data_IF_798584240001
#
_entry.id   IF_798584240001
#
_cell.length_a   1.000
_cell.length_b   1.000
_cell.length_c   1.000
_cell.angle_alpha   90.00
_cell.angle_beta   90.00
_cell.angle_gamma   90.00
#
_symmetry.space_group_name_H-M   'P 1'
#
loop_
_entity.id
_entity.type
_entity.pdbx_description
1 polymer ?
#
# COMPACT_ATOMS: atom_id res chain seq x y z
N UNK A 1 -5.83 9.11 -16.87
CA UNK A 1 -6.14 7.85 -16.63
C UNK A 1 -6.24 7.53 -14.83
N UNK A 2 -5.76 8.93 -14.40
CA UNK A 2 -5.58 8.52 -12.96
C UNK A 2 -7.07 9.75 -11.93
N UNK A 3 -7.48 10.41 -12.93
CA UNK A 3 -8.62 11.03 -12.62
C UNK A 3 -9.82 9.70 -12.83
N UNK A 4 -9.89 9.29 -13.76
CA UNK A 4 -10.96 8.36 -14.10
C UNK A 4 -10.93 7.51 -12.79
N UNK A 5 -9.72 6.66 -12.57
CA UNK A 5 -9.97 6.24 -11.29
C UNK A 5 -9.70 6.35 -10.30
N UNK A 6 -10.01 7.61 -9.86
CA UNK A 6 -10.36 8.23 -8.54
C UNK A 6 -11.86 8.47 -8.68
N UNK A 7 -11.90 8.55 -9.92
CA UNK A 7 -13.99 8.73 -10.10
C UNK A 7 -14.37 7.08 -10.07
N UNK A 8 -13.73 6.09 -10.16
CA UNK A 8 -13.97 4.79 -9.95
C UNK A 8 -14.36 4.69 -8.69
N UNK A 9 -12.83 5.06 -7.83
CA UNK A 9 -12.77 4.49 -6.72
C UNK A 9 -13.74 5.55 -5.43
N UNK A 10 -14.62 5.82 -6.08
CA UNK A 10 -15.09 7.38 -5.02
C UNK A 10 -13.90 7.86 -4.24
N UNK A 11 -12.40 8.48 -4.73
CA UNK A 11 -11.65 9.09 -4.13
C UNK A 11 -11.70 10.63 -4.44
N UNK A 12 -12.62 10.79 -5.83
CA UNK A 12 -12.52 12.74 -6.20
C UNK A 12 -12.96 13.72 -5.36
N UNK A 13 -14.25 13.10 -4.43
CA UNK A 13 -15.15 13.57 -3.67
C UNK A 13 -14.25 14.01 -2.06
N UNK A 14 -13.31 12.87 -1.70
CA UNK A 14 -12.60 13.43 -0.43
C UNK A 14 -11.01 13.74 -0.48
N UNK A 15 -10.22 13.33 -1.79
CA UNK A 15 -8.99 13.68 -1.82
C UNK A 15 -8.60 15.32 -1.66
N UNK A 16 -9.37 16.10 -2.54
CA UNK A 16 -8.79 17.67 -2.19
C UNK A 16 -9.31 18.09 -0.62
N UNK A 17 -10.49 17.48 0.02
CA UNK A 17 -10.47 17.80 1.23
C UNK A 17 -9.78 17.19 2.14
N UNK A 18 -9.10 16.17 2.26
CA UNK A 18 -7.75 15.44 3.01
C UNK A 18 -7.29 16.01 3.85
N UNK A 19 -6.86 16.89 3.50
CA UNK A 19 -5.93 17.73 4.59
C UNK A 19 -6.59 18.82 6.02
N UNK A 20 -8.00 18.75 5.33
CA UNK A 20 -8.57 19.67 6.88
C UNK A 20 -9.51 18.14 7.35
N UNK A 21 -8.99 17.24 7.41
CA UNK A 21 -9.12 15.97 8.42
C UNK A 21 -8.41 15.61 9.62
N UNK A 22 -8.32 15.68 10.57
CA UNK A 22 -7.51 16.02 11.75
C UNK A 22 -6.98 14.65 11.87
N UNK A 23 -5.74 14.08 12.29
CA UNK A 23 -5.34 12.90 12.46
C UNK A 23 -5.93 12.37 13.67
N UNK A 24 -5.83 13.43 14.88
CA UNK A 24 -6.48 12.99 16.44
C UNK A 24 -5.60 11.98 16.80
N UNK A 25 -4.27 11.51 16.80
CA UNK A 25 -3.55 10.40 16.80
C UNK A 25 -3.89 9.87 18.85
N UNK A 26 -4.38 8.79 18.92
CA UNK A 26 -4.38 8.24 20.00
C UNK A 26 -3.19 7.09 20.50
N UNK A 27 -2.34 7.08 20.99
CA UNK A 27 -1.55 6.04 21.16
C UNK A 27 -1.61 5.02 21.44
N UNK A 28 -2.53 3.50 21.75
CA UNK A 28 -2.70 2.53 22.05
C UNK A 28 -1.93 1.66 22.94
N UNK A 29 -0.16 1.86 22.19
CA UNK A 29 0.63 0.63 22.55
C UNK A 29 2.21 1.38 22.33
N UNK A 30 3.05 1.39 22.98
CA UNK A 30 4.71 2.17 22.63
C UNK A 30 5.12 1.15 22.79
N UNK A 31 6.58 0.18 22.22
CA UNK A 31 7.15 -1.17 22.57
C UNK A 31 8.84 -0.68 21.89
N UNK A 32 9.63 -0.46 22.67
CA UNK A 32 10.96 -0.44 22.48
C UNK A 32 11.58 -1.72 22.04
N UNK A 33 12.17 -1.98 20.68
CA UNK A 33 12.49 -2.97 19.66
C UNK A 33 14.26 -3.03 19.86
N UNK A 34 15.04 -2.29 20.79
CA UNK A 34 16.18 -1.92 21.13
C UNK A 34 16.56 -1.30 19.71
N UNK A 35 16.15 -1.40 18.29
CA UNK A 35 16.84 -0.10 17.09
C UNK A 35 15.49 0.38 16.88
N UNK A 36 14.96 0.51 17.01
CA UNK A 36 13.55 0.98 16.94
C UNK A 36 12.40 1.18 17.99
N UNK A 37 11.90 2.24 17.92
CA UNK A 37 10.21 2.51 18.97
C UNK A 37 9.30 1.66 17.82
N UNK A 38 8.34 0.94 18.32
CA UNK A 38 7.10 0.44 17.72
C UNK A 38 5.69 1.06 18.02
N UNK A 39 4.86 1.62 17.66
CA UNK A 39 3.96 2.56 18.20
C UNK A 39 2.67 1.95 17.25
N UNK A 40 1.97 1.51 18.53
CA UNK A 40 0.47 1.29 17.68
C UNK A 40 -0.28 2.40 17.92
N UNK A 41 -1.23 3.44 16.97
CA UNK A 41 -1.95 4.27 17.00
C UNK A 41 -3.20 4.25 16.38
N UNK A 42 -4.34 4.79 17.12
CA UNK A 42 -5.53 5.01 16.13
C UNK A 42 -5.69 7.01 15.97
N UNK A 43 -5.51 6.41 14.79
CA UNK A 43 -6.23 8.31 13.39
C UNK A 43 -7.67 8.08 13.06
N UNK A 44 -7.50 9.37 13.01
CA UNK A 44 -8.64 9.51 11.90
C UNK A 44 -7.94 9.52 10.65
N UNK A 45 -9.11 8.42 9.74
CA UNK A 45 -9.29 8.16 8.47
C UNK A 45 -9.66 9.03 8.03
N UNK A 46 -11.23 9.28 7.95
CA UNK A 46 -12.48 10.52 7.84
C UNK A 46 -12.81 10.98 8.84
N UNK A 47 -13.58 12.07 8.42
CA UNK A 47 -14.28 12.65 10.00
C UNK A 47 -15.31 11.71 10.84
N UNK A 48 -15.87 10.56 10.33
CA UNK A 48 -16.46 9.83 11.36
C UNK A 48 -16.01 8.27 11.02
N UNK A 49 -14.71 7.95 10.65
CA UNK A 49 -14.11 6.81 10.56
C UNK A 49 -12.75 6.95 11.19
N UNK A 50 -12.23 6.44 12.48
CA UNK A 50 -11.33 6.06 12.36
C UNK A 50 -10.10 4.46 12.28
N UNK A 51 -8.85 4.86 11.99
CA UNK A 51 -8.12 3.89 11.76
C UNK A 51 -6.66 3.28 12.73
N UNK A 52 -6.24 1.99 12.48
CA UNK A 52 -5.72 1.55 13.71
C UNK A 52 -4.02 1.71 12.39
N UNK A 53 -3.32 2.20 12.59
CA UNK A 53 -1.46 2.28 12.36
C UNK A 53 -0.67 1.35 13.08
N UNK A 54 0.35 0.92 12.71
CA UNK A 54 1.45 0.52 13.28
C UNK A 54 2.83 1.87 13.18
N UNK A 55 3.30 2.37 13.33
CA UNK A 55 4.22 3.32 13.27
C UNK A 55 5.68 2.81 13.55
N UNK A 56 7.04 3.43 12.98
CA UNK A 56 7.86 2.41 13.64
C UNK A 56 8.49 3.76 13.31
N UNK A 57 9.66 4.02 14.50
CA UNK A 57 10.57 5.28 14.49
C UNK A 57 12.17 4.71 14.98
N UNK A 58 13.19 4.74 13.86
CA UNK A 58 14.45 4.63 14.84
C UNK A 58 14.97 5.21 15.59
N UNK A 59 15.95 4.94 16.51
CA UNK A 59 16.34 5.51 17.80
C UNK A 59 17.26 6.66 17.52
N UNK A 60 17.90 5.99 16.75
CA UNK A 60 19.35 7.23 16.55
C UNK A 60 19.03 7.51 15.32
N UNK A 61 18.40 8.37 14.68
CA UNK A 61 18.04 9.54 14.04
C UNK A 61 18.85 10.37 13.88
N UNK A 62 19.50 10.33 12.20
CA UNK A 62 20.67 11.71 12.65
C UNK A 62 19.94 12.20 11.50
N UNK A 63 18.80 13.40 10.99
CA UNK A 63 18.22 14.29 10.38
C UNK A 63 17.31 13.25 9.69
N UNK A 64 16.43 13.27 8.69
CA UNK A 64 15.17 12.95 8.06
C UNK A 64 15.24 11.70 7.62
N UNK A 65 14.63 10.53 7.80
CA UNK A 65 14.92 9.22 7.51
C UNK A 65 14.15 8.87 6.10
N UNK A 66 14.14 7.98 5.69
CA UNK A 66 13.21 7.82 4.07
C UNK A 66 11.98 7.16 4.95
N UNK A 67 11.06 6.79 4.48
CA UNK A 67 9.93 6.48 4.91
C UNK A 67 9.17 5.17 3.61
N UNK A 68 8.59 3.92 4.65
CA UNK A 68 8.01 3.04 3.76
C UNK A 68 6.62 2.75 4.51
N UNK A 69 5.46 2.56 3.11
CA UNK A 69 4.12 1.73 3.41
C UNK A 69 4.46 0.95 3.60
N UNK A 70 4.19 -0.33 4.45
CA UNK A 70 4.86 -1.91 4.58
C UNK A 70 2.59 -2.15 4.55
N UNK A 71 2.67 -2.97 3.28
CA UNK A 71 1.29 -3.38 3.04
C UNK A 71 1.25 -5.21 3.18
N UNK A 72 0.18 -5.58 4.02
CA UNK A 72 0.36 -7.01 4.14
C UNK A 72 -0.96 -7.35 3.27
N UNK A 73 -0.42 -8.68 2.39
CA UNK A 73 -1.72 -9.86 1.77
C UNK A 73 -2.83 -10.00 2.54
N UNK A 74 -4.15 -11.01 1.89
CA UNK A 74 -4.91 -11.04 1.93
C UNK A 74 -4.69 -11.85 3.67
N UNK A 75 -6.13 -11.58 4.62
CA UNK A 75 -6.24 -12.49 5.43
C UNK A 75 -5.28 -11.95 6.64
N UNK A 76 -4.33 -10.92 5.97
CA UNK A 76 -3.44 -10.81 7.35
C UNK A 76 -3.99 -9.60 8.21
N UNK A 77 -2.78 -8.90 8.96
CA UNK A 77 -3.23 -7.70 9.92
C UNK A 77 -2.20 -6.78 9.64
N UNK A 78 -2.49 -5.51 9.93
CA UNK A 78 -1.11 -4.42 10.06
C UNK A 78 0.59 -4.74 10.87
N UNK A 79 -0.06 -6.22 12.00
CA UNK A 79 1.15 -6.45 12.61
C UNK A 79 2.12 -7.92 11.75
N UNK A 80 1.80 -7.91 11.05
CA UNK A 80 2.16 -9.18 10.46
C UNK A 80 3.43 -9.43 9.49
N UNK A 81 3.39 -8.15 9.35
CA UNK A 81 4.88 -7.20 8.35
C UNK A 81 5.79 -7.03 9.12
N UNK A 82 5.46 -6.99 10.44
CA UNK A 82 6.69 -6.67 11.72
C UNK A 82 7.09 -8.34 12.10
N UNK A 83 6.84 -9.37 11.42
CA UNK A 83 6.38 -10.51 12.54
C UNK A 83 7.72 -11.82 11.71
N UNK A 84 8.59 -11.34 11.85
CA UNK A 84 9.81 -12.29 11.76
C UNK A 84 9.66 -14.31 11.08
N UNK A 85 8.85 -14.55 12.16
CA UNK A 85 8.18 -15.59 12.05
C UNK A 85 7.36 -16.09 10.92
N UNK A 86 6.05 -14.78 10.11
CA UNK A 86 5.21 -14.73 9.68
C UNK A 86 5.89 -15.03 7.57
N UNK A 87 5.03 -14.83 6.77
CA UNK A 87 5.53 -15.37 5.40
C UNK A 87 6.06 -14.12 5.39
N UNK A 88 5.96 -13.05 5.85
CA UNK A 88 6.21 -11.50 5.50
C UNK A 88 8.13 -11.29 6.19
N UNK A 89 8.60 -12.22 6.64
CA UNK A 89 9.66 -12.21 7.47
C UNK A 89 10.27 -11.07 8.19
N UNK A 90 9.22 -10.49 8.58
CA UNK A 90 9.21 -9.22 9.34
C UNK A 90 9.90 -8.24 8.35
N UNK A 91 9.48 -7.85 7.16
CA UNK A 91 10.09 -6.75 6.13
C UNK A 91 10.26 -5.49 7.12
N UNK A 92 9.01 -5.26 7.91
CA UNK A 92 9.10 -4.04 7.96
C UNK A 92 9.57 -3.97 8.81
N UNK A 93 9.82 -4.40 10.09
CA UNK A 93 10.65 -4.61 11.43
C UNK A 93 12.39 -4.10 10.83
N UNK A 94 12.82 -5.23 9.52
CA UNK A 94 14.22 -4.92 8.50
C UNK A 94 14.39 -3.38 8.37
N UNK A 95 13.39 -3.03 7.86
CA UNK A 95 13.35 -1.58 7.59
C UNK A 95 13.36 -0.67 8.58
N UNK A 96 12.74 -0.81 9.48
CA UNK A 96 12.83 -0.07 11.37
C UNK A 96 14.24 -0.09 11.28
N UNK A 97 15.12 -1.34 11.38
CA UNK A 97 16.18 -1.78 11.65
C UNK A 97 17.35 -0.73 11.38
N UNK A 98 16.87 -0.83 9.67
CA UNK A 98 17.86 -0.25 8.55
C UNK A 98 17.77 1.38 8.55
N UNK A 99 17.11 1.93 9.92
CA UNK A 99 16.67 3.37 9.44
C UNK A 99 15.65 3.61 8.77
N UNK A 100 14.72 3.20 7.82
CA UNK A 100 13.54 3.55 7.83
C UNK A 100 12.67 4.03 8.41
N UNK A 101 11.37 4.95 8.71
CA UNK A 101 10.56 4.83 9.26
C UNK A 101 9.43 3.96 8.43
N UNK A 102 8.75 3.09 9.10
CA UNK A 102 7.83 2.18 8.74
C UNK A 102 6.30 2.75 9.23
N UNK A 103 5.28 2.21 8.60
CA UNK A 103 3.80 2.32 9.11
C UNK A 103 3.20 1.26 7.93
N UNK A 104 2.25 0.59 8.65
CA UNK A 104 1.28 -0.21 7.96
C UNK A 104 0.14 0.10 8.84
N UNK A 105 -1.20 -0.04 8.04
CA UNK A 105 -2.48 -0.40 8.58
C UNK A 105 -3.12 -1.79 7.54
N UNK A 106 -4.45 -1.69 8.36
CA UNK A 106 -4.98 -2.98 7.45
C UNK A 106 -6.24 -2.65 6.02
N UNK A 107 -5.32 -4.19 5.61
CA UNK A 107 -6.07 -3.56 4.17
C UNK A 107 -7.03 -4.97 3.46
N UNK A 108 -6.98 -5.72 4.37
CA UNK A 108 -7.69 -7.42 4.30
C UNK A 108 -9.64 -7.00 4.21
N UNK A 109 -10.02 -6.20 4.47
CA UNK A 109 -11.50 -5.86 4.74
C UNK A 109 -11.95 -6.37 3.64
N UNK A 110 -13.49 -7.21 3.58
CA UNK A 110 -14.41 -7.46 2.75
C UNK A 110 -15.61 -6.50 2.53
N UNK A 111 -15.63 -6.02 4.03
CA UNK A 111 -16.86 -4.40 4.39
C UNK A 111 -16.54 -3.39 3.78
N UNK A 112 -17.64 -2.73 3.34
CA UNK A 112 -17.77 -1.04 2.96
C UNK A 112 -17.75 -0.85 4.76
N UNK A 113 -17.26 0.12 5.01
CA UNK A 113 -17.14 0.73 6.25
C UNK A 113 -18.04 2.09 6.61
N UNK A 114 -17.93 2.73 5.06
CA UNK A 114 -18.70 4.11 4.87
C UNK A 114 -19.90 3.96 3.95
N UNK A 115 -21.01 4.36 4.15
CA UNK A 115 -22.02 4.61 2.76
C UNK A 115 -21.21 5.46 1.56
N UNK A 116 -21.61 4.96 0.66
CA UNK A 116 -21.68 5.66 -0.46
C UNK A 116 -20.29 5.34 -1.16
N UNK A 117 -19.02 4.73 -0.69
CA UNK A 117 -17.75 4.05 -0.88
C UNK A 117 -18.17 2.87 -1.48
N UNK A 118 -16.37 2.53 -1.79
CA UNK A 118 -16.38 1.23 -2.60
C UNK A 118 -15.01 0.86 -1.96
N UNK A 119 -15.04 -0.71 -1.55
CA UNK A 119 -14.24 -1.47 -0.86
C UNK A 119 -12.83 -1.11 -1.02
N UNK A 120 -12.28 -1.43 -2.54
CA UNK A 120 -10.64 -0.70 -3.35
C UNK A 120 -10.51 0.59 -2.96
N UNK A 121 -11.39 1.63 -2.80
CA UNK A 121 -11.63 2.86 -2.89
C UNK A 121 -11.02 3.30 -1.44
N UNK A 122 -11.83 2.94 -0.37
CA UNK A 122 -11.18 2.56 1.24
C UNK A 122 -9.80 2.09 1.68
N UNK A 123 -9.76 1.08 1.37
CA UNK A 123 -8.58 0.52 1.13
C UNK A 123 -6.93 1.22 0.79
N UNK A 124 -7.36 2.29 -0.76
CA UNK A 124 -6.69 3.37 -1.33
C UNK A 124 -6.41 4.29 -0.05
N UNK A 125 -7.73 4.64 0.02
CA UNK A 125 -7.85 6.37 1.23
C UNK A 125 -7.10 6.01 2.25
N UNK A 126 -7.10 4.59 3.19
CA UNK A 126 -6.34 4.57 4.31
C UNK A 126 -5.09 4.27 4.32
N UNK A 127 -4.51 3.98 3.11
CA UNK A 127 -2.97 3.80 2.54
C UNK A 127 -2.53 5.69 2.31
N UNK A 128 -3.52 6.23 1.48
CA UNK A 128 -3.40 7.61 1.18
C UNK A 128 -3.14 8.54 2.88
N UNK A 129 -3.75 8.29 3.72
CA UNK A 129 -4.17 8.85 5.14
C UNK A 129 -2.48 8.47 5.58
N UNK A 130 -2.30 7.14 5.54
CA UNK A 130 -0.73 6.54 6.16
C UNK A 130 0.18 7.72 5.30
N UNK A 131 0.04 7.98 3.96
CA UNK A 131 1.42 8.87 3.46
C UNK A 131 1.05 10.18 4.04
N UNK A 132 -0.26 10.91 4.42
CA UNK A 132 -0.56 11.92 5.10
C UNK A 132 0.10 12.06 6.17
N UNK A 133 -0.08 11.18 7.09
CA UNK A 133 0.64 11.04 8.44
C UNK A 133 2.17 11.14 8.45
N UNK A 134 2.63 10.22 7.86
CA UNK A 134 4.08 10.59 7.57
C UNK A 134 4.47 12.34 6.89
N UNK A 135 3.99 12.53 6.24
CA UNK A 135 4.45 13.96 6.12
C UNK A 135 4.10 14.94 6.89
N UNK A 136 3.49 14.47 8.11
CA UNK A 136 2.83 15.44 9.04
C UNK A 136 4.54 15.02 10.27
N UNK A 137 5.02 14.14 9.74
CA UNK A 137 5.82 13.81 11.01
C UNK A 137 7.42 14.27 10.74
N UNK A 138 8.35 15.07 11.67
CA UNK A 138 9.12 16.24 11.46
C UNK A 138 10.41 14.73 11.08
N UNK A 139 10.33 13.88 11.35
CA UNK A 139 11.60 13.07 11.21
C UNK A 139 11.42 12.15 9.68
N UNK A 140 10.50 12.66 9.21
CA UNK A 140 10.56 12.20 7.76
C UNK A 140 10.77 12.98 6.76
N UNK A 141 11.50 12.02 5.91
CA UNK A 141 12.04 12.69 4.63
C UNK A 141 10.78 12.78 3.13
N UNK A 142 10.24 13.50 3.22
CA UNK A 142 9.00 13.63 2.48
C UNK A 142 9.22 13.53 1.03
N UNK A 143 10.89 13.47 0.44
CA UNK A 143 11.27 13.04 -0.54
C UNK A 143 11.56 12.05 -0.99
N UNK A 144 11.67 10.87 0.10
CA UNK A 144 11.81 9.83 0.15
C UNK A 144 11.04 9.07 0.56
N UNK A 145 9.55 8.76 -0.17
CA UNK A 145 8.45 7.70 0.61
C UNK A 145 8.07 7.19 -0.79
N UNK A 146 8.41 5.46 0.21
CA UNK A 146 8.29 4.14 -0.75
C UNK A 146 6.91 3.79 -0.57
N UNK A 147 6.63 2.95 -0.95
CA UNK A 147 5.73 1.50 -0.29
C UNK A 147 6.04 0.12 -1.11
N UNK A 148 6.08 -0.87 -0.06
CA UNK A 148 6.06 -2.31 -0.42
C UNK A 148 4.65 -2.86 0.14
N UNK A 149 4.74 -4.37 -0.34
CA UNK A 149 3.40 -5.54 -0.31
C UNK A 149 3.31 -6.61 -0.97
N UNK A 150 3.29 -7.68 -0.24
CA UNK A 150 2.81 -8.85 -1.17
C UNK A 150 1.90 -9.56 -0.98
N UNK A 151 1.56 -10.20 -2.68
CA UNK A 151 0.01 -10.55 -2.85
C UNK A 151 -1.12 -9.47 -2.80
N UNK A 152 -2.17 -9.44 -2.17
CA UNK A 152 -2.60 -7.88 -1.65
C UNK A 152 -2.46 -7.05 -1.56
N UNK A 153 -1.56 -7.37 -0.80
CA UNK A 153 -0.16 -5.71 -0.31
C UNK A 153 0.69 -5.43 -1.64
N UNK A 154 0.61 -6.03 -2.49
CA UNK A 154 1.05 -6.02 -4.06
C UNK A 154 0.49 -5.04 -5.06
N UNK A 155 -0.34 -5.31 -5.10
CA UNK A 155 -1.93 -4.74 -5.46
C UNK A 155 -2.17 -3.95 -5.00
N UNK A 156 -2.39 -3.83 -3.17
CA UNK A 156 -2.44 -2.47 -2.53
C UNK A 156 -0.81 -1.22 -3.32
N UNK A 157 -0.04 -2.02 -3.12
CA UNK A 157 1.22 -1.09 -3.41
C UNK A 157 1.26 -0.34 -4.93
N UNK A 158 1.04 -1.54 -5.78
CA UNK A 158 0.79 -0.70 -7.27
C UNK A 158 -0.46 0.28 -7.22
N UNK A 159 -1.36 0.28 -6.72
CA UNK A 159 -2.75 1.42 -6.17
C UNK A 159 -1.96 2.50 -5.93
N UNK A 160 -1.59 2.57 -4.55
CA UNK A 160 -0.91 3.12 -3.56
C UNK A 160 -0.44 4.27 -4.64
N UNK A 161 1.13 3.37 -5.21
CA UNK A 161 2.50 4.39 -6.48
C UNK A 161 1.27 4.60 -7.10
N UNK A 162 0.42 4.28 -8.59
CA UNK A 162 -0.19 4.78 -9.28
C UNK A 162 -0.88 6.21 -9.11
N UNK A 163 -1.70 6.21 -8.07
CA UNK A 163 -2.55 7.15 -7.57
C UNK A 163 -2.02 8.39 -6.65
N UNK A 164 -0.71 8.35 -5.53
CA UNK A 164 -0.34 9.08 -5.10
C UNK A 164 1.04 9.18 -5.56
N UNK A 165 1.57 10.90 -6.19
CA UNK A 165 2.71 10.48 -6.64
C UNK A 165 4.08 10.98 -6.01
N UNK A 166 3.09 11.23 -4.28
CA UNK A 166 4.07 11.38 -3.51
C UNK A 166 5.07 9.94 -3.38
N UNK A 167 4.82 8.98 -3.46
CA UNK A 167 5.37 7.55 -3.87
C UNK A 167 6.55 7.45 -4.43
N UNK A 168 7.90 7.42 -3.84
CA UNK A 168 9.07 7.54 -5.05
C UNK A 168 9.13 6.15 -5.49
N UNK A 169 9.12 5.11 -4.95
CA UNK A 169 9.47 3.71 -5.21
C UNK A 169 8.16 2.66 -4.52
N UNK A 170 8.15 1.61 -5.44
CA UNK A 170 6.96 1.21 -5.43
C UNK A 170 7.95 -0.37 -5.52
N UNK A 171 7.58 -1.04 -4.03
CA UNK A 171 7.96 -2.82 -4.62
C UNK A 171 6.19 -3.53 -4.38
N UNK A 172 6.18 -4.20 -5.72
CA UNK A 172 4.72 -5.29 -5.62
C UNK A 172 5.00 -6.72 -5.67
N UNK A 173 4.97 -7.29 -4.89
CA UNK A 173 5.92 -8.89 -4.72
C UNK A 173 4.34 -9.57 -4.73
N UNK A 174 4.57 -10.53 -5.54
CA UNK A 174 3.44 -11.75 -5.42
C UNK A 174 2.29 -11.04 -6.30
N UNK A 175 2.54 -9.98 -7.34
CA UNK A 175 1.17 -9.23 -7.80
C UNK A 175 0.49 -9.55 -9.67
N UNK A 176 2.16 -9.32 -10.18
CA UNK A 176 2.31 -8.83 -11.43
C UNK A 176 1.78 -9.98 -12.18
N UNK A 177 0.69 -9.66 -12.91
CA UNK A 177 -0.20 -10.68 -13.31
C UNK A 177 -1.15 -9.66 -14.44
N UNK A 178 -1.82 -10.47 -14.96
CA UNK A 178 -3.11 -10.46 -16.41
C UNK A 178 -4.06 -10.19 -15.25
N UNK A 179 -5.19 -9.20 -15.73
CA UNK A 179 -6.99 -9.79 -14.72
C UNK A 179 -7.56 -10.72 -15.57
N UNK A 180 -7.08 -11.44 -16.38
CA UNK A 180 -7.90 -12.29 -17.07
C UNK A 180 -7.80 -13.55 -15.89
N UNK A 181 -6.15 -14.03 -15.50
CA UNK A 181 -6.13 -14.52 -14.87
C UNK A 181 -6.88 -14.53 -13.43
N UNK A 182 -6.74 -13.41 -12.64
CA UNK A 182 -7.47 -13.16 -11.42
C UNK A 182 -8.99 -13.18 -11.55
N UNK A 183 -9.53 -13.60 -12.48
CA UNK A 183 -11.07 -13.85 -12.53
C UNK A 183 -11.09 -15.33 -12.27
N UNK A 184 -10.15 -16.18 -12.46
CA UNK A 184 -10.21 -17.72 -12.06
C UNK A 184 -9.76 -17.94 -10.89
N UNK A 185 -9.99 -18.15 -9.71
CA UNK A 185 -10.15 -19.05 -8.45
C UNK A 185 -9.20 -17.70 -7.37
N UNK A 186 -9.48 -16.72 -7.99
CA UNK A 186 -9.47 -15.77 -6.99
C UNK A 186 -10.13 -15.30 -5.87
N UNK A 187 -10.16 -14.54 -4.62
CA UNK A 187 -10.57 -13.75 -4.27
C UNK A 187 -11.51 -12.56 -4.74
N UNK A 188 -12.82 -12.12 -5.04
CA UNK A 188 -13.06 -10.96 -6.79
C UNK A 188 -12.75 -9.44 -5.62
N UNK A 189 -12.22 -9.51 -4.60
CA UNK A 189 -12.28 -8.02 -3.81
C UNK A 189 -11.76 -6.90 -4.24
N UNK A 190 -10.86 -7.33 -5.67
CA UNK A 190 -9.95 -6.56 -6.15
C UNK A 190 -10.84 -5.79 -7.16
N UNK A 191 -12.38 -6.57 -8.12
CA UNK A 191 -13.03 -6.49 -9.27
C UNK A 191 -13.44 -4.99 -8.49
N UNK A 192 -14.11 -4.21 -9.28
CA UNK A 192 -15.32 -3.08 -8.97
C UNK A 192 -15.43 -3.07 -10.61
N UNK A 193 -16.65 -2.05 -10.66
CA UNK A 193 -17.54 -1.56 -11.77
C UNK A 193 -16.76 -0.42 -12.71
N UNK A 194 -16.77 -0.92 -13.77
CA UNK A 194 -15.70 0.07 -14.82
C UNK A 194 -14.09 -0.07 -15.08
N UNK A 195 -13.81 -0.74 -13.79
CA UNK A 195 -12.10 -1.47 -14.21
C UNK A 195 -11.94 -2.02 -15.35
N UNK A 196 -12.37 -3.36 -15.72
CA UNK A 196 -12.13 -3.99 -17.21
C UNK A 196 -12.23 -3.17 -18.28
N UNK A 197 -13.05 -2.55 -17.91
CA UNK A 197 -13.48 -1.83 -19.37
C UNK A 197 -12.65 -0.07 -19.51
N UNK A 198 -11.86 0.16 -18.10
CA UNK A 198 -10.88 1.12 -18.56
C UNK A 198 -9.40 0.76 -18.54
N UNK A 199 -8.92 -0.56 -18.18
CA UNK A 199 -7.61 -0.71 -17.96
C UNK A 199 -7.77 -2.15 -17.99
N UNK A 200 -6.02 -2.90 -18.13
CA UNK A 200 -5.80 -4.12 -17.47
C UNK A 200 -4.26 -3.46 -15.85
N UNK A 201 -3.71 -4.30 -15.64
CA UNK A 201 -2.93 -4.37 -14.71
C UNK A 201 -1.93 -3.66 -14.99
N UNK A 202 -1.34 -3.77 -16.14
CA UNK A 202 -0.31 -3.10 -16.84
C UNK A 202 -0.46 -1.28 -17.19
N UNK A 203 -1.41 -0.96 -17.03
CA UNK A 203 -2.30 0.35 -17.20
C UNK A 203 -1.98 0.87 -15.82
N UNK A 204 -2.44 0.26 -14.63
CA UNK A 204 -2.09 0.89 -13.41
C UNK A 204 -0.78 1.21 -13.10
N UNK A 205 0.02 -0.38 -13.32
CA UNK A 205 1.46 0.03 -12.86
C UNK A 205 2.14 1.36 -14.16
N UNK A 206 2.00 1.41 -15.53
CA UNK A 206 2.09 2.31 -15.84
C UNK A 206 2.06 3.70 -15.63
N UNK A 207 1.53 4.08 -15.00
CA UNK A 207 0.98 5.18 -13.82
C UNK A 207 2.56 5.86 -13.18
N UNK A 208 2.37 4.94 -12.48
CA UNK A 208 3.85 4.71 -11.51
C UNK A 208 4.72 5.13 -12.33
N UNK A 209 5.18 5.30 -13.59
CA UNK A 209 6.23 6.21 -14.32
C UNK A 209 6.38 7.32 -14.25
N UNK A 210 7.40 8.15 -14.30
CA UNK A 210 9.27 7.72 -14.30
C UNK A 210 9.26 6.87 -13.01
N UNK A 211 8.83 7.00 -11.82
CA UNK A 211 9.22 6.53 -10.33
C UNK A 211 9.63 5.09 -10.50
N UNK A 212 10.18 4.66 -9.49
CA UNK A 212 11.18 3.43 -9.24
C UNK A 212 9.63 2.44 -9.15
N UNK A 213 10.09 1.47 -10.14
CA UNK A 213 8.82 0.21 -9.51
C UNK A 213 10.08 -1.42 -9.66
N UNK A 214 9.47 -2.00 -8.66
CA UNK A 214 10.11 -3.46 -8.66
C UNK A 214 8.83 -3.93 -8.35
N UNK A 215 8.82 -5.35 -9.45
CA UNK A 215 7.97 -6.25 -9.59
C UNK A 215 8.72 -7.26 -9.21
N UNK A 216 8.29 -8.29 -8.13
CA UNK A 216 8.62 -9.74 -7.73
C UNK A 216 7.57 -10.84 -7.99
N UNK A 217 8.23 -11.58 -8.55
CA UNK A 217 7.07 -12.82 -8.68
C UNK A 217 8.09 -14.46 -8.10
N UNK A 218 7.02 -15.23 -7.51
CA UNK A 218 7.54 -16.46 -7.07
C UNK A 218 7.94 -17.23 -8.56
N UNK A 219 9.15 -17.99 -8.46
CA UNK A 219 9.47 -19.29 -9.32
C UNK A 219 9.19 -20.37 -9.40
N UNK A 220 7.74 -20.41 -8.11
CA UNK A 220 7.41 -22.06 -7.62
C UNK A 220 5.82 -21.61 -7.22
N UNK A 221 5.25 -20.48 -7.56
CA UNK A 221 3.78 -20.22 -8.31
C UNK A 221 3.07 -21.32 -8.55
N UNK A 222 1.72 -21.65 -8.59
CA UNK A 222 0.64 -22.82 -8.93
C UNK A 222 0.66 -22.11 -10.03
N UNK A 223 0.07 -23.55 -11.59
CA UNK A 223 -0.04 -22.68 -12.83
C UNK A 223 -1.46 -21.64 -12.82
N UNK A 224 -1.90 -21.52 -11.84
CA UNK A 224 -3.36 -20.73 -12.14
C UNK A 224 -3.10 -19.33 -11.16
N UNK A 225 -1.59 -18.99 -10.35
CA UNK A 225 -1.54 -17.58 -9.61
C UNK A 225 -0.35 -16.84 -10.17
N UNK A 226 0.17 -16.01 -9.43
CA UNK A 226 0.77 -15.26 -10.34
C UNK A 226 2.22 -15.41 -10.31
N UNK A 227 2.00 -16.18 -11.87
CA UNK A 227 3.12 -16.68 -12.38
C UNK A 227 4.55 -15.83 -13.36
N UNK A 228 5.56 -16.32 -13.30
CA UNK A 228 6.37 -15.41 -14.05
C UNK A 228 5.70 -15.35 -15.68
N UNK A 229 5.42 -16.36 -16.60
CA UNK A 229 5.04 -16.31 -17.87
C UNK A 229 3.75 -14.52 -17.56
N UNK A 230 2.87 -15.06 -16.75
CA UNK A 230 2.00 -13.81 -16.56
C UNK A 230 2.51 -12.60 -16.64
N UNK A 231 3.22 -12.59 -15.35
CA UNK A 231 3.94 -11.06 -14.69
C UNK A 231 4.78 -10.81 -16.28
N UNK A 232 5.62 -11.63 -16.85
CA UNK A 232 6.44 -11.15 -18.32
C UNK A 232 5.69 -11.09 -19.05
N UNK A 233 4.21 -11.23 -19.68
CA UNK A 233 3.52 -10.70 -20.36
C UNK A 233 2.95 -9.32 -19.88
N UNK A 234 2.24 -8.82 -18.64
CA UNK A 234 2.33 -7.61 -17.96
C UNK A 234 3.38 -6.80 -18.33
N UNK A 235 4.83 -7.59 -17.94
CA UNK A 235 5.81 -6.60 -17.64
C UNK A 235 6.22 -5.80 -18.92
N UNK A 236 5.74 -6.93 -20.28
CA UNK A 236 6.21 -6.56 -21.53
C UNK A 236 5.40 -4.89 -21.95
N UNK A 237 4.41 -4.64 -21.51
CA UNK A 237 3.31 -3.36 -21.50
C UNK A 237 3.78 -2.15 -20.88
N UNK A 238 4.07 -2.48 -19.61
CA UNK A 238 4.78 -1.89 -18.48
C UNK A 238 5.81 -1.21 -19.43
N UNK A 239 7.06 -1.87 -19.84
CA UNK A 239 8.04 -1.32 -20.20
C UNK A 239 8.07 -0.62 -21.59
N UNK A 240 6.96 -0.41 -22.30
CA UNK A 240 6.88 0.67 -23.36
C UNK A 240 6.60 1.66 -22.55
N UNK A 241 5.98 1.85 -21.79
CA UNK A 241 5.75 3.22 -21.10
C UNK A 241 7.31 4.15 -20.26
N UNK A 242 7.69 3.14 -19.40
CA UNK A 242 9.64 3.54 -18.98
C UNK A 242 10.45 3.26 -19.93
#
# INVERSE_FOLDING_TARGET
LRSQFSRLLKLDDILPGRRNIPFDPKEIRTENKGKYILKEIEINSTSSRRMKIILTIPENISGRCPAVVCIHGHGGTLRIVYDDKSIYKGFASELAAGNYITIATTVSQHEIYEEGRMLMGERLWDLIRCVDYLESLKEVDRKRIGCAGLSLGGEMAMWLGAMDTRIKATLSSGFLTVMDQMEKNHCMCWKFPGLRELADWADVYSLIAPRALLCQNGLKEPANDFTVPLAEKALAEIKMIY
#
